data_IF_568100346755
#
_entry.id   IF_568100346755
#
_cell.length_a   1.000
_cell.length_b   1.000
_cell.length_c   1.000
_cell.angle_alpha   90.00
_cell.angle_beta   90.00
_cell.angle_gamma   90.00
#
_symmetry.space_group_name_H-M   'P 1'
#
loop_
_entity.id
_entity.type
_entity.pdbx_description
1 polymer ?
#
# COMPACT_ATOMS: atom_id res chain seq x y z
N UNK A 1 -13.42 49.75 13.04
CA UNK A 1 -13.07 49.09 11.77
C UNK A 1 -11.91 48.75 11.48
N UNK A 2 -11.72 47.89 10.36
CA UNK A 2 -10.56 47.98 9.86
C UNK A 2 -10.02 48.08 8.33
N UNK A 3 -8.88 49.06 8.44
CA UNK A 3 -8.58 49.33 6.99
C UNK A 3 -8.57 47.93 5.84
N UNK A 4 -8.95 48.08 4.60
CA UNK A 4 -8.51 47.59 3.67
C UNK A 4 -6.37 46.72 3.93
N UNK A 5 -6.00 47.54 4.10
CA UNK A 5 -4.73 47.09 4.27
C UNK A 5 -4.58 46.04 5.57
N UNK A 6 -4.95 46.56 6.94
CA UNK A 6 -5.26 45.63 8.27
C UNK A 6 -6.20 44.50 7.90
N UNK A 7 -7.15 44.56 7.03
CA UNK A 7 -7.79 43.60 6.86
C UNK A 7 -7.05 41.99 6.19
N UNK A 8 -6.22 42.82 5.02
CA UNK A 8 -5.60 41.70 3.86
C UNK A 8 -4.59 41.39 4.92
N UNK A 9 -3.49 42.00 6.17
CA UNK A 9 -2.69 41.36 7.00
C UNK A 9 -3.48 40.25 7.74
N UNK A 10 -4.59 40.56 8.76
CA UNK A 10 -5.38 39.76 9.55
C UNK A 10 -6.12 38.71 9.07
N UNK A 11 -6.49 38.44 7.47
CA UNK A 11 -7.37 37.53 6.43
C UNK A 11 -6.57 36.64 5.98
N UNK A 12 -5.32 36.97 6.20
CA UNK A 12 -4.32 36.72 5.03
C UNK A 12 -5.40 36.48 3.45
N UNK A 13 -5.67 37.63 3.19
CA UNK A 13 -6.06 37.63 1.95
C UNK A 13 -5.39 39.13 1.01
N UNK A 14 -4.95 39.05 0.07
CA UNK A 14 -4.23 40.19 -0.56
C UNK A 14 -4.70 41.15 -0.83
N UNK A 15 -4.50 42.80 -0.74
CA UNK A 15 -5.36 44.21 -1.03
C UNK A 15 -6.06 43.71 -2.27
N UNK A 16 -5.25 43.00 -3.40
CA UNK A 16 -6.21 43.01 -4.62
C UNK A 16 -7.13 41.74 -4.54
N UNK A 17 -6.77 40.96 -3.83
CA UNK A 17 -8.25 40.11 -3.51
C UNK A 17 -9.01 40.36 -2.85
N UNK A 18 -9.01 41.16 -1.99
CA UNK A 18 -10.63 41.69 -1.59
C UNK A 18 -11.09 42.78 -2.42
N UNK A 19 -10.52 43.80 -2.98
CA UNK A 19 -10.96 44.65 -3.95
C UNK A 19 -12.03 43.69 -5.00
N UNK A 20 -10.99 42.27 -5.15
CA UNK A 20 -12.02 41.03 -6.50
C UNK A 20 -13.29 40.76 -5.87
N UNK A 21 -13.33 39.97 -4.22
CA UNK A 21 -14.63 39.84 -3.79
C UNK A 21 -15.24 40.70 -3.37
N UNK A 22 -15.27 42.25 -2.80
CA UNK A 22 -15.75 43.23 -3.01
C UNK A 22 -16.88 43.49 -4.57
N UNK A 23 -15.82 43.17 -5.51
CA UNK A 23 -16.54 43.73 -6.80
C UNK A 23 -17.32 42.14 -7.48
N UNK A 24 -16.61 41.03 -7.04
CA UNK A 24 -17.85 39.79 -6.98
C UNK A 24 -18.77 39.50 -6.04
N UNK A 25 -19.12 40.56 -5.37
CA UNK A 25 -20.13 40.25 -3.92
C UNK A 25 -19.83 39.25 -2.82
N UNK A 26 -18.75 38.63 -3.00
CA UNK A 26 -18.30 37.53 -2.16
C UNK A 26 -17.99 37.84 -0.57
N UNK A 27 -17.21 39.76 -0.57
CA UNK A 27 -16.80 39.98 0.71
C UNK A 27 -16.81 40.85 0.42
N UNK A 28 -17.90 41.96 0.92
CA UNK A 28 -18.30 43.21 0.70
C UNK A 28 -17.92 44.22 1.46
N UNK A 29 -17.25 45.32 1.98
CA UNK A 29 -17.08 46.40 2.97
C UNK A 29 -17.97 46.97 3.07
N UNK A 30 -17.99 46.73 4.86
CA UNK A 30 -19.10 47.57 5.28
C UNK A 30 -19.11 49.22 5.46
N UNK A 31 -18.07 49.65 4.74
CA UNK A 31 -17.94 50.67 4.29
C UNK A 31 -16.94 51.44 3.20
N UNK A 32 -17.46 52.29 2.11
CA UNK A 32 -16.59 52.47 1.20
C UNK A 32 -16.39 54.08 1.35
N UNK A 33 -15.43 54.74 1.70
CA UNK A 33 -15.15 56.30 1.67
C UNK A 33 -15.89 56.74 0.05
N UNK A 34 -16.82 57.49 0.00
CA UNK A 34 -17.21 58.18 -0.89
C UNK A 34 -16.50 59.20 -2.01
N UNK A 35 -15.40 59.58 -1.24
CA UNK A 35 -14.10 60.75 -1.82
C UNK A 35 -13.00 60.19 -2.66
N UNK A 36 -12.45 59.27 -1.18
CA UNK A 36 -11.47 58.10 -1.62
C UNK A 36 -11.44 56.82 -2.61
N UNK A 37 -12.37 56.58 -2.44
CA UNK A 37 -13.16 54.72 -2.51
C UNK A 37 -12.24 54.01 -1.65
N UNK A 38 -11.76 54.46 -0.67
CA UNK A 38 -10.97 53.42 0.50
C UNK A 38 -12.28 52.81 1.33
N UNK A 39 -11.26 51.60 1.45
CA UNK A 39 -12.68 50.05 1.99
C UNK A 39 -12.46 50.05 3.14
N UNK A 40 -13.18 49.90 4.25
CA UNK A 40 -13.62 49.79 5.71
C UNK A 40 -14.26 48.36 6.00
N UNK A 41 -13.76 47.38 6.52
CA UNK A 41 -14.77 46.02 6.62
C UNK A 41 -14.67 46.37 8.79
N UNK A 42 -15.96 45.61 9.59
CA UNK A 42 -16.64 45.51 10.10
C UNK A 42 -15.73 44.59 10.83
N UNK A 43 -15.38 44.43 12.39
CA UNK A 43 -15.11 43.40 12.89
C UNK A 43 -15.37 41.62 12.84
N UNK A 44 -17.17 42.17 12.72
CA UNK A 44 -17.50 40.21 12.05
C UNK A 44 -16.62 40.14 10.93
N UNK A 45 -16.54 40.62 9.90
CA UNK A 45 -16.18 40.05 8.91
C UNK A 45 -15.05 39.69 8.59
N UNK A 46 -14.02 39.51 9.86
CA UNK A 46 -12.71 39.31 9.83
C UNK A 46 -12.95 37.36 9.52
N UNK A 47 -14.15 37.03 10.29
CA UNK A 47 -14.06 35.51 10.20
C UNK A 47 -14.58 34.85 9.10
N UNK A 48 -15.09 35.62 8.34
CA UNK A 48 -15.92 35.68 7.01
C UNK A 48 -14.24 35.81 5.84
N UNK A 49 -13.88 36.40 5.84
CA UNK A 49 -12.75 36.60 5.21
C UNK A 49 -11.50 35.41 5.43
N UNK A 50 -11.62 34.97 7.19
CA UNK A 50 -10.63 33.89 7.20
C UNK A 50 -11.46 32.58 6.74
N UNK A 51 -12.21 32.44 6.66
CA UNK A 51 -13.04 31.49 5.79
C UNK A 51 -12.67 31.31 4.13
N UNK A 52 -13.31 32.94 3.76
CA UNK A 52 -12.88 32.62 2.23
C UNK A 52 -11.27 32.67 2.37
N UNK A 53 -10.77 33.10 2.65
CA UNK A 53 -9.07 32.57 2.55
C UNK A 53 -8.53 31.00 3.00
N UNK A 54 -9.40 30.35 3.62
CA UNK A 54 -9.71 28.86 3.43
C UNK A 54 -9.97 27.97 2.62
N UNK A 55 -11.12 28.31 2.16
CA UNK A 55 -12.11 27.53 0.99
C UNK A 55 -11.02 28.16 -0.34
N UNK A 56 -10.54 28.83 -0.38
CA UNK A 56 -10.06 28.99 -1.65
C UNK A 56 -8.26 28.76 -1.95
N UNK A 57 -8.08 28.11 -0.44
CA UNK A 57 -7.11 27.67 -0.50
C UNK A 57 -6.82 26.11 -0.85
N UNK A 58 -7.82 25.72 -0.27
CA UNK A 58 -8.45 24.29 -0.27
C UNK A 58 -9.09 23.70 -2.36
N UNK A 59 -9.05 25.05 -3.06
CA UNK A 59 -9.56 24.63 -4.04
C UNK A 59 -11.00 24.91 -4.73
N UNK A 60 -11.88 25.47 -3.52
CA UNK A 60 -13.28 25.71 -3.96
C UNK A 60 -13.94 26.47 -4.63
N UNK A 61 -14.64 26.26 -5.80
CA UNK A 61 -15.25 26.95 -6.82
C UNK A 61 -15.83 28.58 -6.06
N UNK A 62 -15.73 29.61 -6.65
CA UNK A 62 -16.02 31.07 -5.81
C UNK A 62 -17.72 30.54 -5.95
N UNK A 63 -18.47 30.22 -6.69
CA UNK A 63 -19.70 29.62 -6.29
C UNK A 63 -20.45 29.18 -4.91
N UNK A 64 -19.76 28.32 -4.83
CA UNK A 64 -19.68 27.24 -3.49
C UNK A 64 -19.16 27.81 -2.21
N UNK A 65 -18.29 28.59 -2.36
CA UNK A 65 -17.58 29.61 -1.55
C UNK A 65 -18.84 30.60 -0.93
N UNK A 66 -19.60 31.15 -1.74
CA UNK A 66 -20.60 32.18 -2.12
C UNK A 66 -21.59 31.82 -1.05
N UNK A 67 -21.77 29.93 -1.30
CA UNK A 67 -23.08 29.29 -0.51
C UNK A 67 -22.43 28.94 0.79
N UNK A 68 -21.52 28.74 0.94
CA UNK A 68 -20.77 28.89 2.50
C UNK A 68 -21.08 29.51 3.33
N UNK A 69 -20.23 31.13 2.78
CA UNK A 69 -20.88 32.28 3.18
C UNK A 69 -22.07 32.36 4.15
N UNK A 70 -23.30 32.26 2.97
CA UNK A 70 -24.01 32.62 2.93
C UNK A 70 -24.89 31.40 4.03
N UNK A 71 -24.48 30.24 4.01
CA UNK A 71 -25.00 29.21 5.06
C UNK A 71 -24.48 29.42 6.80
N UNK A 72 -23.29 29.87 6.81
CA UNK A 72 -22.35 30.00 7.45
C UNK A 72 -23.13 31.26 8.50
N UNK A 73 -23.44 32.33 7.98
CA UNK A 73 -23.64 33.85 8.50
C UNK A 73 -25.15 33.45 8.57
N UNK A 74 -26.04 32.49 8.34
CA UNK A 74 -27.19 32.41 8.63
C UNK A 74 -27.84 31.03 9.38
N UNK A 75 -26.60 30.56 10.17
CA UNK A 75 -26.68 29.20 10.76
C UNK A 75 -27.07 27.58 10.19
N UNK A 76 -27.43 27.73 8.77
CA UNK A 76 -27.46 26.81 8.11
C UNK A 76 -26.40 25.87 7.97
N UNK A 77 -25.86 24.91 9.05
CA UNK A 77 -24.85 24.14 9.52
C UNK A 77 -25.35 23.01 8.44
N UNK A 78 -26.20 22.48 8.30
CA UNK A 78 -26.18 21.36 7.37
C UNK A 78 -25.98 21.92 5.74
N UNK A 79 -26.79 22.77 5.31
CA UNK A 79 -25.94 23.31 3.78
C UNK A 79 -24.64 22.86 4.13
N UNK A 80 -23.86 23.95 4.89
CA UNK A 80 -22.17 23.72 4.57
C UNK A 80 -21.48 22.39 4.70
N UNK A 81 -22.00 21.98 5.52
CA UNK A 81 -21.42 20.46 5.73
C UNK A 81 -21.74 19.97 4.11
N UNK A 82 -23.02 19.73 4.17
CA UNK A 82 -23.20 19.06 2.67
C UNK A 82 -21.75 19.46 1.85
N UNK A 83 -21.84 20.86 1.61
CA UNK A 83 -21.26 21.47 0.38
C UNK A 83 -19.39 21.10 0.54
N UNK A 84 -19.17 20.79 1.62
CA UNK A 84 -17.67 21.20 2.19
C UNK A 84 -17.28 19.41 2.13
N UNK A 85 -18.80 18.36 2.13
CA UNK A 85 -18.57 16.65 1.72
C UNK A 85 -18.31 16.78 0.67
N UNK A 86 -19.31 17.40 -0.34
CA UNK A 86 -19.40 17.49 -2.22
C UNK A 86 -18.57 17.66 -2.61
N UNK A 87 -17.28 18.88 -2.01
CA UNK A 87 -16.04 19.33 -2.42
C UNK A 87 -15.01 18.30 -2.11
N UNK A 88 -15.01 17.56 -1.26
CA UNK A 88 -13.96 16.86 -0.47
C UNK A 88 -14.23 15.28 -1.77
N UNK A 89 -15.80 14.75 -1.85
CA UNK A 89 -15.69 14.27 -2.77
C UNK A 89 -15.04 14.15 -4.00
N UNK A 90 -15.19 15.66 -4.48
CA UNK A 90 -14.94 15.87 -5.86
C UNK A 90 -13.26 16.04 -5.87
N UNK A 91 -12.51 16.82 -5.16
CA UNK A 91 -10.98 16.63 -4.91
C UNK A 91 -10.63 15.04 -5.09
N UNK A 92 -11.04 13.83 -4.51
CA UNK A 92 -11.28 12.77 -4.35
C UNK A 92 -11.25 12.16 -5.14
N UNK A 93 -12.16 12.45 -6.13
CA UNK A 93 -12.20 12.04 -7.27
C UNK A 93 -11.08 12.64 -8.42
N UNK A 94 -10.78 13.83 -8.16
CA UNK A 94 -10.19 14.40 -9.34
C UNK A 94 -8.86 14.56 -9.18
N UNK A 95 -8.33 13.87 -8.15
CA UNK A 95 -6.71 12.94 -7.95
C UNK A 95 -6.52 11.44 -8.05
N UNK A 96 -8.27 10.91 -7.90
CA UNK A 96 -7.57 9.14 -7.85
C UNK A 96 -7.86 9.39 -9.57
N UNK A 97 -8.34 10.07 -10.68
CA UNK A 97 -8.32 10.53 -11.87
C UNK A 97 -7.18 11.18 -12.45
N UNK A 98 -6.42 12.14 -11.98
CA UNK A 98 -4.83 12.42 -12.23
C UNK A 98 -3.71 11.39 -11.73
N UNK A 99 -4.39 10.64 -10.57
CA UNK A 99 -3.26 9.26 -10.25
C UNK A 99 -3.04 8.18 -11.71
N UNK A 100 -4.79 7.96 -12.05
CA UNK A 100 -5.27 6.70 -13.24
C UNK A 100 -4.16 7.62 -14.12
N UNK A 101 -4.54 8.85 -14.42
CA UNK A 101 -3.58 9.84 -15.81
C UNK A 101 -2.06 9.43 -15.89
N UNK A 102 -1.92 10.12 -15.05
CA UNK A 102 -0.25 9.52 -14.36
C UNK A 102 0.56 8.46 -14.67
N UNK A 103 -0.39 7.03 -13.75
CA UNK A 103 -0.16 5.82 -14.30
C UNK A 103 -0.39 5.14 -16.00
N UNK A 104 -0.96 5.77 -16.10
CA UNK A 104 -1.26 5.20 -17.80
C UNK A 104 -0.02 6.03 -18.80
N UNK A 105 0.42 7.30 -18.49
CA UNK A 105 1.56 8.02 -18.78
C UNK A 105 2.77 6.97 -18.59
N UNK A 106 2.81 6.74 -17.40
CA UNK A 106 3.92 6.17 -17.12
C UNK A 106 4.39 4.81 -17.87
N UNK A 107 3.53 3.99 -17.71
CA UNK A 107 3.07 2.86 -18.62
C UNK A 107 3.11 3.08 -20.29
N UNK A 108 3.20 4.10 -20.55
CA UNK A 108 3.22 4.56 -21.86
C UNK A 108 4.92 4.48 -22.06
N UNK A 109 5.43 5.59 -21.50
CA UNK A 109 6.92 5.60 -21.03
C UNK A 109 7.57 4.32 -21.12
N UNK A 110 6.83 3.57 -20.13
CA UNK A 110 8.02 1.99 -19.98
C UNK A 110 7.83 1.30 -20.88
N UNK A 111 6.29 1.64 -22.17
CA UNK A 111 6.65 0.89 -23.20
C UNK A 111 6.72 0.99 -24.43
N UNK A 112 7.63 2.99 -24.19
CA UNK A 112 8.35 3.26 -25.21
C UNK A 112 10.13 3.16 -25.12
N UNK A 113 10.52 2.92 -23.92
CA UNK A 113 11.84 3.09 -23.08
C UNK A 113 11.93 1.21 -23.28
N UNK A 114 10.92 0.11 -23.63
CA UNK A 114 11.02 -1.20 -23.63
C UNK A 114 10.19 -1.07 -25.09
N UNK A 115 11.41 -1.51 -26.40
CA UNK A 115 10.46 -1.28 -26.81
C UNK A 115 10.09 -2.38 -27.88
N UNK A 116 8.32 -2.14 -27.90
CA UNK A 116 7.93 -3.42 -28.92
C UNK A 116 8.86 -3.60 -29.87
N UNK A 117 9.86 -5.09 -29.51
CA UNK A 117 9.85 -5.82 -30.59
C UNK A 117 8.89 -6.98 -30.99
N UNK A 118 7.78 -7.03 -31.46
CA UNK A 118 7.81 -8.41 -32.36
C UNK A 118 8.98 -8.76 -33.30
N UNK A 119 9.78 -9.97 -32.73
CA UNK A 119 9.66 -11.17 -33.84
C UNK A 119 9.87 -12.47 -33.20
N UNK A 120 9.92 -13.43 -34.36
CA UNK A 120 10.01 -14.48 -33.62
C UNK A 120 11.24 -15.13 -33.08
N UNK A 121 10.92 -16.12 -32.33
CA UNK A 121 12.01 -17.60 -31.63
C UNK A 121 12.61 -16.78 -30.51
N UNK A 122 11.77 -17.57 -29.49
CA UNK A 122 12.27 -17.88 -28.24
C UNK A 122 13.71 -17.05 -27.47
N UNK A 123 13.23 -16.04 -26.46
CA UNK A 123 14.31 -15.87 -25.65
C UNK A 123 13.63 -17.16 -24.21
N UNK A 124 14.17 -17.81 -24.62
CA UNK A 124 14.65 -18.98 -23.49
C UNK A 124 15.03 -18.35 -21.90
N UNK A 125 14.48 -17.96 -20.67
CA UNK A 125 14.92 -18.02 -19.58
C UNK A 125 15.37 -18.98 -18.62
N UNK A 126 16.78 -19.48 -18.52
CA UNK A 126 17.02 -20.37 -18.06
C UNK A 126 17.57 -20.03 -16.83
N UNK A 127 17.39 -20.38 -15.28
CA UNK A 127 18.01 -19.82 -14.21
C UNK A 127 18.31 -21.61 -13.23
N UNK A 128 19.19 -21.26 -12.97
CA UNK A 128 19.80 -22.48 -11.76
C UNK A 128 19.62 -22.17 -10.28
N UNK A 129 19.26 -22.47 -9.64
CA UNK A 129 18.73 -22.75 -8.29
C UNK A 129 19.09 -23.98 -7.59
N UNK A 130 19.60 -23.47 -6.12
CA UNK A 130 19.82 -25.23 -5.16
C UNK A 130 18.35 -25.08 -4.67
N UNK A 131 17.89 -26.03 -4.69
CA UNK A 131 16.59 -27.11 -4.78
C UNK A 131 16.06 -26.26 -3.13
N UNK A 132 17.31 -26.61 -2.18
CA UNK A 132 16.47 -25.83 -0.68
C UNK A 132 16.67 -24.65 -0.69
N UNK A 133 17.20 -23.85 -1.50
CA UNK A 133 17.11 -22.26 -1.31
C UNK A 133 15.63 -22.03 -2.05
N UNK A 134 15.36 -22.70 -2.77
CA UNK A 134 13.99 -22.41 -3.95
C UNK A 134 12.95 -22.89 -3.02
N UNK A 135 12.80 -24.13 -2.47
CA UNK A 135 12.12 -24.74 -1.47
C UNK A 135 11.07 -23.74 -0.31
N UNK A 136 12.33 -23.33 0.13
CA UNK A 136 12.63 -22.23 1.59
C UNK A 136 11.43 -21.13 0.75
N UNK A 137 12.27 -20.30 -0.33
CA UNK A 137 11.48 -19.06 -0.66
C UNK A 137 10.03 -19.39 -1.44
N UNK A 138 10.12 -20.59 -2.05
CA UNK A 138 8.39 -21.23 -1.90
C UNK A 138 7.64 -21.06 -0.49
N UNK A 139 8.10 -21.84 0.53
CA UNK A 139 7.42 -22.06 1.90
C UNK A 139 7.02 -20.78 1.98
N UNK A 140 8.04 -19.98 2.04
CA UNK A 140 7.98 -18.45 2.72
C UNK A 140 6.94 -17.71 2.06
N UNK A 141 6.74 -18.42 0.71
CA UNK A 141 5.53 -16.87 0.08
C UNK A 141 4.31 -17.35 -0.20
N UNK A 142 4.16 -19.05 -0.33
CA UNK A 142 2.82 -19.79 -1.03
C UNK A 142 1.65 -19.74 0.06
N UNK A 143 1.69 -18.86 1.63
CA UNK A 143 0.62 -18.73 2.18
C UNK A 143 -0.12 -17.89 1.80
N UNK A 144 0.24 -17.02 1.32
CA UNK A 144 -0.11 -15.37 0.88
C UNK A 144 -0.85 -15.41 -0.41
N UNK A 145 -0.92 -16.66 -1.30
CA UNK A 145 -1.40 -16.78 -2.21
C UNK A 145 -3.09 -16.82 -1.96
N UNK A 146 -3.50 -15.56 -3.07
CA UNK A 146 -4.74 -15.27 -3.47
C UNK A 146 -5.86 -16.36 -3.96
N UNK A 147 -7.26 -16.59 -2.88
CA UNK A 147 -8.17 -17.50 -3.36
C UNK A 147 -9.24 -17.32 -4.09
N UNK A 148 -9.56 -15.76 -4.14
CA UNK A 148 -10.68 -15.24 -4.83
C UNK A 148 -10.87 -15.40 -6.44
N UNK A 149 -11.57 -16.29 -7.22
CA UNK A 149 -11.66 -16.69 -8.47
C UNK A 149 -11.71 -15.19 -9.26
N UNK A 150 -12.30 -13.70 -8.69
CA UNK A 150 -12.24 -12.93 -9.64
C UNK A 150 -10.92 -11.81 -9.21
N UNK A 151 -9.94 -12.46 -9.03
CA UNK A 151 -8.60 -11.93 -8.89
C UNK A 151 -7.84 -12.96 -9.39
N UNK A 152 -7.69 -13.41 -10.63
CA UNK A 152 -6.85 -14.49 -11.17
C UNK A 152 -5.32 -13.66 -11.26
N UNK A 153 -5.29 -13.02 -11.04
CA UNK A 153 -3.92 -12.58 -11.19
C UNK A 153 -3.05 -12.53 -9.63
N UNK A 154 -3.84 -13.39 -8.71
CA UNK A 154 -3.12 -13.43 -7.36
C UNK A 154 -3.60 -14.71 -6.94
N UNK A 155 -3.72 -15.68 -7.82
CA UNK A 155 -4.20 -17.24 -7.61
C UNK A 155 -2.79 -18.11 -7.97
N UNK A 156 -1.64 -17.04 -7.79
CA UNK A 156 -0.10 -17.97 -8.30
C UNK A 156 0.67 -17.00 -7.60
N UNK A 157 2.39 -17.45 -7.57
CA UNK A 157 3.37 -17.06 -7.28
C UNK A 157 4.25 -16.47 -8.37
N UNK A 158 4.36 -14.97 -8.50
CA UNK A 158 5.29 -13.86 -8.68
C UNK A 158 6.35 -14.91 -8.91
N UNK A 159 7.24 -15.27 -9.63
CA UNK A 159 8.66 -15.49 -10.31
C UNK A 159 9.66 -14.37 -10.82
N UNK A 160 10.56 -13.60 -10.52
CA UNK A 160 10.94 -11.96 -10.83
C UNK A 160 12.71 -12.81 -10.74
N UNK A 161 12.40 -12.98 -12.26
CA UNK A 161 14.15 -13.65 -12.70
C UNK A 161 15.08 -12.06 -12.77
N UNK A 162 16.27 -11.81 -11.65
CA UNK A 162 16.95 -11.18 -11.51
C UNK A 162 18.16 -11.40 -12.24
N UNK A 163 18.52 -10.72 -13.59
CA UNK A 163 19.71 -11.07 -13.86
C UNK A 163 20.73 -10.32 -13.36
N UNK A 164 22.12 -10.71 -13.55
CA UNK A 164 23.38 -10.67 -12.73
C UNK A 164 24.07 -10.15 -14.06
N UNK A 165 24.90 -8.53 -13.85
CA UNK A 165 25.86 -8.30 -14.76
C UNK A 165 26.85 -9.37 -15.25
N UNK A 166 27.12 -9.57 -16.45
CA UNK A 166 28.14 -10.48 -16.27
C UNK A 166 27.70 -11.94 -16.43
N UNK A 167 26.46 -12.50 -16.12
CA UNK A 167 26.42 -13.58 -16.37
C UNK A 167 26.88 -14.50 -14.56
N UNK A 168 27.75 -13.88 -14.06
CA UNK A 168 27.89 -14.05 -12.29
C UNK A 168 26.69 -13.44 -11.74
N UNK A 169 25.82 -14.40 -10.55
CA UNK A 169 25.48 -13.44 -9.51
C UNK A 169 23.81 -12.65 -9.93
N UNK A 170 22.96 -13.70 -10.60
CA UNK A 170 21.57 -13.49 -10.53
C UNK A 170 20.47 -13.86 -9.14
N UNK A 171 19.29 -13.56 -9.04
CA UNK A 171 18.72 -14.06 -8.20
C UNK A 171 17.43 -14.11 -8.75
N UNK A 172 16.49 -15.38 -8.17
CA UNK A 172 15.14 -15.62 -8.20
C UNK A 172 14.53 -14.96 -6.88
N UNK A 173 13.54 -14.10 -7.27
CA UNK A 173 12.71 -13.52 -5.89
C UNK A 173 11.30 -14.15 -5.91
N UNK A 174 10.36 -14.33 -5.34
CA UNK A 174 9.29 -14.92 -5.53
C UNK A 174 8.29 -14.29 -4.85
N UNK A 175 7.11 -13.64 -5.01
CA UNK A 175 6.47 -12.85 -4.64
C UNK A 175 4.74 -13.56 -4.70
N UNK A 176 4.19 -13.53 -3.46
CA UNK A 176 2.65 -13.97 -3.43
C UNK A 176 1.33 -12.90 -2.02
N UNK A 177 0.55 -12.43 -2.91
CA UNK A 177 -0.04 -11.78 -2.11
C UNK A 177 -1.61 -12.20 -2.43
N UNK A 178 -2.89 -11.60 -1.66
CA UNK A 178 -3.73 -11.56 -1.37
C UNK A 178 -5.11 -10.52 -1.15
N UNK A 179 -4.37 -9.17 -1.29
CA UNK A 179 -4.59 -7.79 -1.03
C UNK A 179 -4.26 -7.58 0.21
N UNK A 180 -4.60 -8.48 1.23
CA UNK A 180 -4.71 -7.85 2.53
C UNK A 180 -3.32 -8.30 3.02
N UNK A 181 -2.51 -9.18 2.91
CA UNK A 181 -1.15 -9.53 2.74
C UNK A 181 -0.50 -9.58 1.69
N UNK A 182 1.23 -9.46 1.47
CA UNK A 182 2.24 -9.80 1.03
C UNK A 182 3.21 -10.96 1.40
N UNK A 183 4.11 -11.83 1.14
CA UNK A 183 4.66 -12.17 0.76
C UNK A 183 5.92 -12.44 -0.13
N UNK A 184 7.42 -12.00 0.54
CA UNK A 184 9.01 -12.13 -0.42
C UNK A 184 9.71 -12.60 -0.03
N UNK A 185 9.90 -13.60 -0.92
CA UNK A 185 11.67 -14.12 -0.23
C UNK A 185 12.34 -14.33 -1.81
N UNK A 186 13.41 -14.26 -1.72
CA UNK A 186 14.76 -14.70 -2.41
C UNK A 186 15.70 -15.94 -2.51
N UNK A 187 15.61 -16.63 -3.81
CA UNK A 187 16.65 -17.20 -3.55
C UNK A 187 18.20 -17.33 -4.72
N UNK A 188 19.32 -17.45 -4.03
CA UNK A 188 20.24 -17.01 -5.11
C UNK A 188 20.26 -17.90 -6.43
N UNK A 189 20.76 -17.37 -7.32
CA UNK A 189 20.94 -18.22 -8.53
C UNK A 189 22.48 -18.50 -8.74
N UNK A 190 22.67 -19.89 -8.77
CA UNK A 190 23.84 -20.09 -9.23
C UNK A 190 24.27 -20.35 -10.72
N UNK A 191 23.22 -19.93 -11.71
CA UNK A 191 22.98 -19.44 -13.13
C UNK A 191 22.09 -18.77 -13.50
N UNK A 192 22.12 -18.02 -14.57
CA UNK A 192 21.23 -17.53 -15.27
C UNK A 192 21.82 -17.23 -16.38
N UNK A 193 20.70 -17.90 -17.92
CA UNK A 193 20.70 -17.44 -19.36
C UNK A 193 19.45 -16.92 -19.76
N UNK A 194 19.80 -16.24 -20.68
CA UNK A 194 18.19 -15.06 -20.87
C UNK A 194 18.43 -13.74 -20.13
N UNK A 195 17.33 -12.96 -20.72
CA UNK A 195 16.94 -11.69 -20.19
C UNK A 195 15.98 -11.72 -18.73
N UNK A 196 15.89 -10.85 -18.49
CA UNK A 196 14.83 -10.71 -16.81
C UNK A 196 13.89 -10.79 -17.08
N UNK A 197 13.08 -11.68 -16.24
CA UNK A 197 11.45 -12.00 -16.82
C UNK A 197 10.68 -12.08 -15.06
N UNK A 198 9.59 -11.66 -15.32
CA UNK A 198 8.27 -11.64 -14.75
C UNK A 198 7.36 -12.85 -15.08
N UNK A 199 7.21 -13.77 -14.09
CA UNK A 199 6.64 -14.94 -14.85
C UNK A 199 5.47 -15.26 -13.64
N UNK A 200 3.78 -14.92 -14.02
CA UNK A 200 3.25 -15.53 -12.92
C UNK A 200 2.92 -16.99 -13.00
N UNK A 201 3.46 -17.77 -12.28
CA UNK A 201 3.36 -19.18 -11.79
C UNK A 201 2.11 -19.48 -11.19
N UNK A 202 1.06 -20.48 -11.49
CA UNK A 202 -0.14 -20.82 -10.91
C UNK A 202 -0.01 -21.55 -9.62
N UNK A 203 -0.41 -21.62 -8.58
CA UNK A 203 -0.67 -21.89 -6.97
C UNK A 203 -0.01 -23.58 -7.76
N UNK A 204 -1.40 -24.59 -7.97
CA UNK A 204 -1.07 -25.88 -8.54
C UNK A 204 0.16 -26.42 -8.91
N UNK A 205 0.99 -25.09 -10.17
CA UNK A 205 2.30 -25.71 -10.43
C UNK A 205 2.83 -25.37 -9.58
N UNK A 206 3.28 -24.09 -8.62
CA UNK A 206 3.88 -24.16 -7.84
C UNK A 206 4.09 -25.00 -6.66
N UNK A 207 3.24 -25.58 -6.39
CA UNK A 207 2.87 -26.93 -5.54
C UNK A 207 3.47 -29.04 -6.26
N UNK A 208 3.41 -28.45 -7.19
CA UNK A 208 3.81 -29.68 -8.26
C UNK A 208 5.06 -29.24 -8.03
N UNK A 209 5.75 -28.23 -8.01
CA UNK A 209 7.40 -27.58 -8.19
C UNK A 209 8.15 -27.69 -7.44
N UNK A 210 7.65 -27.29 -5.72
CA UNK A 210 7.60 -27.42 -4.36
C UNK A 210 7.82 -28.92 -4.07
N UNK A 211 6.56 -29.96 -4.35
CA UNK A 211 6.73 -31.06 -4.02
C UNK A 211 8.14 -31.66 -4.78
N UNK A 212 8.93 -31.60 -5.93
CA UNK A 212 10.23 -31.94 -6.62
C UNK A 212 11.29 -31.33 -6.08
N UNK A 213 11.12 -30.61 -5.05
CA UNK A 213 12.56 -30.55 -4.25
C UNK A 213 12.82 -31.04 -2.98
N UNK A 214 13.70 -31.75 -2.97
CA UNK A 214 14.50 -32.26 -2.00
C UNK A 214 15.72 -31.73 -1.52
N UNK A 215 16.64 -31.94 -0.69
CA UNK A 215 17.93 -31.78 -0.60
C UNK A 215 18.69 -30.54 -0.97
N UNK A 216 19.70 -30.49 -1.44
CA UNK A 216 20.77 -29.80 -1.84
C UNK A 216 21.28 -29.04 -3.09
N UNK A 217 20.47 -30.52 -3.78
CA UNK A 217 20.95 -30.70 -5.78
C UNK A 217 20.99 -29.11 -6.56
N UNK A 218 21.52 -28.71 -7.21
CA UNK A 218 21.19 -27.78 -7.83
C UNK A 218 19.29 -28.16 -9.30
N UNK A 219 18.62 -27.55 -9.18
CA UNK A 219 17.67 -27.57 -9.97
C UNK A 219 17.87 -26.46 -11.15
N UNK A 220 16.89 -26.92 -12.40
CA UNK A 220 16.73 -25.89 -13.14
C UNK A 220 15.74 -25.27 -13.47
N UNK A 221 15.32 -23.95 -13.24
CA UNK A 221 14.17 -23.84 -13.86
C UNK A 221 13.86 -22.70 -15.49
N UNK A 222 13.34 -22.85 -15.74
CA UNK A 222 13.07 -23.05 -17.47
C UNK A 222 11.99 -22.10 -17.51
N UNK A 223 12.02 -20.93 -18.32
CA UNK A 223 10.83 -20.32 -19.22
C UNK A 223 10.64 -19.94 -20.77
N UNK A 224 10.14 -20.74 -21.49
CA UNK A 224 9.77 -20.70 -23.03
C UNK A 224 8.06 -20.39 -23.22
N UNK A 225 8.41 -18.96 -23.61
CA UNK A 225 6.72 -18.41 -23.92
C UNK A 225 6.23 -17.94 -22.97
N UNK A 226 5.27 -19.40 -22.49
CA UNK A 226 4.07 -19.08 -21.75
C UNK A 226 4.31 -20.31 -21.12
N UNK A 227 5.22 -21.65 -20.99
CA UNK A 227 5.33 -22.64 -20.84
C UNK A 227 6.65 -22.27 -19.64
N UNK A 228 6.55 -22.51 -18.32
CA UNK A 228 7.47 -22.65 -16.80
C UNK A 228 7.24 -23.81 -16.74
N UNK A 229 9.24 -24.64 -16.35
CA UNK A 229 9.23 -26.00 -16.24
C UNK A 229 10.28 -25.75 -15.43
N UNK A 230 10.16 -27.00 -14.22
CA UNK A 230 11.67 -27.27 -13.37
C UNK A 230 11.55 -28.53 -13.70
N UNK A 231 12.61 -28.47 -13.82
CA UNK A 231 13.58 -29.81 -13.53
C UNK A 231 14.43 -30.03 -11.92
N UNK A 232 14.19 -31.27 -11.78
CA UNK A 232 14.80 -31.80 -10.81
C UNK A 232 15.48 -32.85 -10.98
N UNK A 233 16.65 -33.54 -11.16
CA UNK A 233 17.26 -34.66 -11.63
C UNK A 233 16.35 -34.90 -13.29
N UNK A 234 15.90 -36.47 -12.63
CA UNK A 234 15.09 -37.07 -13.68
C UNK A 234 13.52 -36.63 -13.83
N UNK A 235 13.46 -36.14 -13.03
CA UNK A 235 11.76 -35.52 -12.46
C UNK A 235 11.55 -33.88 -13.17
N UNK A 236 10.80 -33.48 -13.60
CA UNK A 236 10.12 -32.08 -13.58
C UNK A 236 8.71 -32.23 -13.49
N UNK A 237 8.91 -31.00 -13.13
CA UNK A 237 7.14 -30.07 -13.56
C UNK A 237 6.76 -29.23 -14.09
N UNK A 238 5.80 -29.34 -14.85
CA UNK A 238 5.97 -27.85 -16.22
C UNK A 238 4.78 -27.79 -16.43
N UNK A 239 4.06 -26.81 -16.42
CA UNK A 239 2.76 -25.46 -16.82
C UNK A 239 3.20 -24.57 -17.46
N UNK A 240 1.48 -24.12 -17.95
CA UNK A 240 1.42 -22.52 -18.56
C UNK A 240 1.75 -21.35 -17.48
N UNK A 241 1.95 -20.84 -17.68
CA UNK A 241 2.11 -19.35 -16.44
C UNK A 241 0.32 -18.57 -16.78
N UNK A 242 0.15 -17.88 -16.04
CA UNK A 242 -0.93 -17.59 -15.69
C UNK A 242 -0.85 -16.03 -16.63
N UNK A 243 -1.73 -15.58 -17.67
CA UNK A 243 -1.80 -14.96 -18.73
C UNK A 243 -2.30 -13.02 -18.26
N UNK A 244 -1.53 -12.83 -16.78
CA UNK A 244 -2.18 -11.87 -16.25
C UNK A 244 -0.99 -11.02 -15.55
N UNK A 245 -0.86 -10.07 -15.54
CA UNK A 245 0.49 -8.82 -14.92
C UNK A 245 0.51 -8.82 -13.18
N UNK A 246 0.69 -9.79 -12.98
CA UNK A 246 1.44 -8.85 -11.12
C UNK A 246 1.06 -7.81 -10.88
N UNK A 247 0.56 -7.56 -9.80
CA UNK A 247 0.69 -5.86 -9.30
C UNK A 247 2.65 -5.80 -9.30
N UNK A 248 2.23 -4.39 -9.37
CA UNK A 248 4.02 -3.50 -9.05
C UNK A 248 4.35 -3.63 -7.18
N UNK A 249 4.59 -4.78 -6.89
CA UNK A 249 5.23 -4.95 -5.60
C UNK A 249 6.87 -4.13 -5.19
N UNK A 250 7.00 -3.69 -5.92
CA UNK A 250 8.31 -3.20 -5.68
C UNK A 250 8.50 -1.77 -4.38
N UNK A 251 7.19 -1.01 -5.01
CA UNK A 251 6.81 -0.33 -3.95
C UNK A 251 6.43 0.03 -3.09
N UNK A 252 6.16 -1.40 -2.11
CA UNK A 252 6.12 -2.15 -1.24
C UNK A 252 7.48 -2.95 -0.22
N UNK A 253 8.42 -2.84 -1.02
CA UNK A 253 9.52 -3.45 -0.52
C UNK A 253 10.38 -2.51 0.14
N UNK A 254 10.26 -0.95 -0.49
CA UNK A 254 10.88 -0.01 0.34
C UNK A 254 10.07 0.61 1.35
N UNK A 255 9.37 -0.11 2.62
CA UNK A 255 8.64 0.59 3.35
C UNK A 255 9.75 1.47 4.43
N UNK A 256 9.21 2.60 4.46
CA UNK A 256 10.09 3.85 5.52
C UNK A 256 10.44 2.96 7.33
N UNK A 257 11.34 2.94 7.50
CA UNK A 257 12.03 2.19 8.83
C UNK A 257 11.02 2.63 10.08
N UNK A 258 9.93 1.47 10.77
CA UNK A 258 8.93 1.61 11.68
C UNK A 258 9.81 1.55 13.02
N UNK A 259 9.06 1.28 13.89
CA UNK A 259 9.49 0.69 15.11
C UNK A 259 9.86 -0.77 15.00
N UNK A 260 10.82 -1.38 15.41
CA UNK A 260 11.17 -2.31 15.53
C UNK A 260 11.18 -3.22 16.86
N UNK A 261 10.48 -4.37 16.87
CA UNK A 261 10.22 -5.46 17.90
C UNK A 261 10.85 -6.87 17.54
N UNK A 262 11.58 -7.04 18.92
CA UNK A 262 11.95 -8.83 18.08
C UNK A 262 11.31 -9.51 19.18
N UNK A 263 10.88 -10.86 18.48
CA UNK A 263 9.86 -11.56 19.35
C UNK A 263 10.65 -13.34 18.82
N UNK A 264 10.41 -13.45 20.43
CA UNK A 264 10.77 -15.25 19.96
C UNK A 264 9.26 -15.83 19.22
N UNK A 265 9.66 -16.41 18.56
CA UNK A 265 8.36 -17.03 17.77
C UNK A 265 7.18 -18.00 18.51
N UNK A 266 8.38 -18.61 19.36
CA UNK A 266 7.25 -19.96 20.09
C UNK A 266 6.45 -18.95 20.88
N UNK A 267 6.95 -18.24 22.03
CA UNK A 267 6.21 -17.47 22.83
C UNK A 267 5.39 -16.69 21.99
N UNK A 268 5.73 -15.95 21.14
CA UNK A 268 4.75 -15.54 20.69
C UNK A 268 3.54 -15.84 20.16
N UNK A 269 3.64 -16.99 19.66
CA UNK A 269 2.46 -17.97 18.95
C UNK A 269 1.77 -18.24 19.75
N UNK A 270 2.36 -18.54 21.38
CA UNK A 270 1.09 -18.94 22.36
C UNK A 270 0.43 -18.31 22.70
N UNK A 271 1.24 -16.79 22.83
CA UNK A 271 0.44 -15.47 23.31
C UNK A 271 -0.37 -15.42 22.62
N UNK A 272 -0.56 -15.24 21.06
CA UNK A 272 -1.76 -15.44 20.37
C UNK A 272 -2.43 -16.13 19.94
N UNK A 273 -2.14 -16.96 20.29
CA UNK A 273 -3.61 -18.18 20.53
C UNK A 273 -3.97 -18.35 21.65
N UNK A 274 -3.29 -17.80 22.71
CA UNK A 274 -4.37 -17.45 23.70
C UNK A 274 -4.84 -16.05 24.05
N UNK A 275 -4.61 -15.29 23.49
CA UNK A 275 -4.79 -13.73 23.59
C UNK A 275 -6.37 -13.51 22.96
N UNK A 276 -7.20 -12.40 23.28
CA UNK A 276 -8.19 -12.12 23.12
C UNK A 276 -8.38 -11.85 21.89
N UNK A 277 -9.37 -12.37 21.42
CA UNK A 277 -9.78 -12.31 19.72
C UNK A 277 -11.08 -10.99 19.63
N UNK A 278 -10.47 -9.81 18.92
CA UNK A 278 -11.57 -8.61 18.36
C UNK A 278 -12.39 -9.54 16.57
N UNK A 279 -13.39 -9.02 17.12
CA UNK A 279 -14.22 -9.49 15.82
C UNK A 279 -14.12 -8.10 14.46
N UNK A 280 -13.15 -8.40 13.42
CA UNK A 280 -13.29 -7.37 12.40
C UNK A 280 -14.46 -7.69 11.32
N UNK A 281 -14.86 -6.50 10.79
CA UNK A 281 -15.82 -6.44 9.75
C UNK A 281 -15.40 -7.88 8.82
N UNK A 282 -16.61 -9.06 8.47
CA UNK A 282 -16.96 -9.56 7.52
C UNK A 282 -16.23 -9.45 6.23
N UNK A 283 -14.83 -9.80 5.82
CA UNK A 283 -14.68 -9.56 4.30
C UNK A 283 -15.54 -10.41 3.58
N UNK A 284 -16.02 -9.41 2.32
CA UNK A 284 -17.02 -10.46 1.42
C UNK A 284 -16.26 -12.20 0.86
N UNK A 285 -14.75 -12.37 1.53
CA UNK A 285 -14.29 -13.47 0.95
C UNK A 285 -14.33 -14.81 1.98
N UNK A 286 -14.21 -14.53 3.37
CA UNK A 286 -14.23 -15.90 4.23
C UNK A 286 -15.35 -15.42 4.96
N UNK A 287 -16.60 -16.44 4.34
CA UNK A 287 -17.72 -16.45 5.36
C UNK A 287 -17.82 -16.89 7.43
N UNK A 288 -16.99 -16.08 7.66
CA UNK A 288 -16.67 -15.99 8.95
C UNK A 288 -16.46 -14.61 9.27
N UNK A 289 -16.53 -14.45 10.27
CA UNK A 289 -15.88 -12.90 11.27
C UNK A 289 -14.37 -13.27 11.49
N UNK A 290 -13.94 -12.36 10.79
CA UNK A 290 -12.34 -12.13 11.22
C UNK A 290 -11.66 -11.49 12.24
N UNK A 291 -11.28 -12.40 12.53
CA UNK A 291 -10.27 -13.08 14.10
C UNK A 291 -9.06 -11.99 14.23
N UNK A 292 -9.22 -10.65 14.75
CA UNK A 292 -8.48 -9.61 14.84
C UNK A 292 -7.36 -10.03 16.36
N UNK A 293 -6.14 -10.02 16.34
CA UNK A 293 -5.40 -9.61 17.53
C UNK A 293 -4.70 -7.87 17.53
N UNK A 294 -4.84 -7.69 18.84
CA UNK A 294 -4.39 -5.99 18.64
C UNK A 294 -3.03 -5.98 19.59
N UNK A 295 -2.24 -5.65 18.91
CA UNK A 295 -0.38 -5.31 19.27
C UNK A 295 -0.59 -3.95 20.07
N UNK A 296 0.16 -4.05 21.21
CA UNK A 296 0.67 -2.84 21.46
C UNK A 296 2.09 -3.02 21.60
N UNK A 297 2.85 -1.72 20.68
CA UNK A 297 3.92 -1.86 20.67
C UNK A 297 5.02 -0.81 21.87
N UNK A 298 5.55 -0.99 22.40
CA UNK A 298 6.03 -0.15 23.61
C UNK A 298 7.22 0.46 22.71
N UNK A 299 8.10 1.96 23.44
CA UNK A 299 8.53 2.30 22.89
C UNK A 299 10.46 1.87 22.97
N UNK A 300 10.18 1.06 23.87
CA UNK A 300 11.29 0.26 24.42
C UNK A 300 11.65 -0.74 23.35
N UNK A 301 10.58 -1.08 22.30
CA UNK A 301 10.63 -2.17 21.19
C UNK A 301 9.78 -3.48 21.40
N UNK A 302 9.27 -3.83 22.77
CA UNK A 302 9.01 -4.76 23.09
C UNK A 302 7.36 -4.80 22.41
N UNK A 303 7.16 -5.71 21.80
CA UNK A 303 5.38 -6.11 21.51
C UNK A 303 4.66 -7.02 22.33
N UNK A 304 3.42 -6.71 22.93
CA UNK A 304 2.35 -7.80 23.46
C UNK A 304 1.26 -7.51 22.84
N UNK A 305 0.50 -8.48 23.23
CA UNK A 305 -1.22 -8.94 22.52
C UNK A 305 -2.38 -8.04 23.39
N UNK A 306 -3.05 -6.84 23.46
CA UNK A 306 -3.55 -6.75 24.18
C UNK A 306 -4.63 -7.48 24.73
N UNK A 307 -5.24 -7.08 26.41
CA UNK A 307 -5.89 -7.48 26.77
C UNK A 307 -7.42 -6.55 26.66
N UNK A 308 -8.41 -6.86 26.85
CA UNK A 308 -9.75 -6.44 26.53
C UNK A 308 -10.08 -5.18 26.97
N UNK A 309 -9.91 -4.62 26.54
CA UNK A 309 -10.16 -2.68 27.01
C UNK A 309 -9.05 -1.94 27.49
N UNK A 310 -7.74 -3.03 26.45
CA UNK A 310 -6.37 -1.93 26.47
C UNK A 310 -5.97 -1.49 25.52
N UNK A 311 -6.38 -0.76 24.64
CA UNK A 311 -6.90 -0.02 23.23
C UNK A 311 -6.18 1.66 23.65
N UNK A 312 -5.64 1.94 24.95
CA UNK A 312 -4.87 3.23 25.11
C UNK A 312 -3.51 3.17 24.24
N UNK A 313 -3.50 3.78 23.70
CA UNK A 313 -1.91 4.18 22.79
C UNK A 313 -1.37 3.64 21.24
N UNK A 314 -0.07 3.48 21.11
CA UNK A 314 -0.03 3.03 19.90
C UNK A 314 -0.02 1.42 19.47
N UNK A 315 -1.55 1.08 19.56
CA UNK A 315 -1.94 -0.24 18.67
C UNK A 315 -2.08 -0.31 16.94
N UNK A 316 -1.92 -1.56 16.75
CA UNK A 316 -2.17 -2.40 15.69
C UNK A 316 -2.80 -3.56 15.62
N UNK A 317 -3.77 -3.47 14.77
CA UNK A 317 -5.08 -4.85 14.80
C UNK A 317 -4.63 -5.35 13.80
N UNK A 318 -4.21 -6.22 13.40
CA UNK A 318 -4.23 -6.83 12.55
C UNK A 318 -4.88 -8.38 12.26
N UNK A 319 -4.84 -9.16 11.12
CA UNK A 319 -5.65 -10.24 11.03
C UNK A 319 -4.84 -11.53 11.76
N UNK A 320 -5.20 -12.42 12.50
CA UNK A 320 -4.68 -13.48 13.66
C UNK A 320 -4.44 -14.60 12.81
N UNK A 321 -5.31 -14.88 11.88
CA UNK A 321 -4.79 -16.41 11.26
C UNK A 321 -3.21 -15.82 9.97
N UNK A 322 -3.65 -14.44 9.19
CA UNK A 322 -2.67 -13.83 8.46
C UNK A 322 -1.05 -13.93 9.33
N UNK A 323 -1.12 -13.39 10.59
CA UNK A 323 0.04 -13.73 11.51
C UNK A 323 0.80 -14.82 12.08
N UNK A 324 -0.13 -15.79 12.59
CA UNK A 324 0.57 -17.10 12.62
C UNK A 324 0.58 -17.86 11.25
N UNK A 325 0.74 -17.70 10.22
CA UNK A 325 0.73 -17.55 9.14
C UNK A 325 2.05 -17.47 8.62
N UNK A 326 2.46 -15.89 8.68
CA UNK A 326 3.43 -15.21 8.47
C UNK A 326 4.41 -15.70 9.25
N UNK A 327 4.44 -15.51 10.70
CA UNK A 327 5.29 -15.87 11.71
C UNK A 327 5.95 -17.54 11.45
N UNK A 328 4.88 -18.81 11.00
CA UNK A 328 5.34 -19.92 10.56
C UNK A 328 6.03 -20.18 9.53
N UNK A 329 5.90 -19.27 8.09
CA UNK A 329 6.56 -19.10 7.55
C UNK A 329 8.09 -18.98 6.98
N UNK A 330 7.93 -18.09 7.85
CA UNK A 330 9.68 -17.11 8.57
C UNK A 330 10.53 -18.54 8.45
N UNK A 331 10.15 -19.40 9.17
CA UNK A 331 10.82 -20.80 9.81
C UNK A 331 12.36 -20.33 10.73
N UNK A 332 11.95 -19.56 11.54
CA UNK A 332 12.97 -19.24 12.79
C UNK A 332 12.46 -18.77 13.70
N UNK A 333 13.42 -18.74 15.04
CA UNK A 333 12.82 -18.95 16.37
C UNK A 333 12.71 -17.34 16.77
N UNK A 334 13.56 -16.44 16.23
CA UNK A 334 13.51 -15.20 16.40
C UNK A 334 12.87 -14.45 15.24
N UNK A 335 11.92 -13.26 15.39
CA UNK A 335 12.08 -12.63 14.00
C UNK A 335 11.47 -11.34 14.45
N UNK A 336 11.80 -10.29 13.36
CA UNK A 336 11.81 -8.88 13.90
C UNK A 336 10.52 -8.23 13.15
N UNK A 337 9.91 -7.61 14.14
CA UNK A 337 8.11 -6.75 13.63
C UNK A 337 8.40 -5.82 13.59
N UNK A 338 8.31 -4.98 12.52
CA UNK A 338 8.08 -3.65 12.15
C UNK A 338 6.96 -3.11 11.92
N UNK A 339 6.87 -2.15 12.74
CA UNK A 339 5.45 -1.24 12.56
C UNK A 339 5.36 0.42 11.89
N UNK A 340 4.97 0.57 11.05
CA UNK A 340 5.04 2.18 10.98
C UNK A 340 3.74 3.42 11.68
N UNK A 341 3.53 3.58 10.44
CA UNK A 341 2.31 4.59 11.43
C UNK A 341 1.13 3.63 11.42
N UNK A 342 -0.15 3.77 12.31
CA UNK A 342 -1.31 2.79 12.34
C UNK A 342 -2.35 2.68 10.84
N UNK A 343 -1.65 2.86 10.22
CA UNK A 343 -2.35 3.01 8.66
C UNK A 343 -1.02 2.31 7.83
N UNK A 344 0.09 2.17 8.17
CA UNK A 344 0.81 1.32 7.92
C UNK A 344 0.93 -0.04 8.11
N UNK A 345 1.78 -1.19 6.85
CA UNK A 345 1.79 -2.36 6.92
C UNK A 345 2.50 -2.84 8.19
N UNK A 346 2.09 -3.93 8.50
CA UNK A 346 2.98 -4.77 9.46
C UNK A 346 3.94 -5.29 9.00
N UNK A 347 5.35 -5.46 8.82
CA UNK A 347 6.26 -6.21 8.48
C UNK A 347 7.01 -7.47 9.49
N UNK A 348 6.89 -8.65 8.97
CA UNK A 348 7.22 -9.54 9.32
C UNK A 348 8.45 -9.72 9.00
N UNK A 349 9.99 -9.71 9.13
CA UNK A 349 11.22 -9.77 8.48
C UNK A 349 11.89 -10.85 9.96
N UNK A 350 13.10 -11.59 8.79
CA UNK A 350 13.72 -12.28 9.53
C UNK A 350 14.70 -11.44 10.01
N UNK A 351 15.58 -11.98 11.01
CA UNK A 351 16.91 -11.59 11.55
C UNK A 351 18.27 -11.75 11.02
N UNK A 352 17.99 -12.96 9.86
CA UNK A 352 19.60 -13.48 9.28
C UNK A 352 19.09 -12.75 7.36
N UNK A 353 17.83 -12.36 7.22
CA UNK A 353 17.51 -11.95 6.00
C UNK A 353 16.13 -10.90 5.86
N UNK A 354 16.82 -9.35 5.77
CA UNK A 354 15.86 -8.47 5.56
C UNK A 354 14.89 -8.63 4.32
N UNK A 355 15.82 -9.18 3.37
CA UNK A 355 15.31 -9.27 1.64
C UNK A 355 13.94 -10.55 1.61
N UNK A 356 13.61 -11.27 2.97
CA UNK A 356 12.61 -11.99 2.96
C UNK A 356 11.67 -11.81 4.10
N UNK A 357 10.45 -11.48 3.66
CA UNK A 357 9.77 -10.85 4.94
C UNK A 357 8.24 -10.90 4.49
N UNK A 358 7.38 -10.83 5.48
CA UNK A 358 6.16 -10.61 5.18
C UNK A 358 5.80 -9.40 5.42
N UNK A 359 4.38 -8.94 4.66
CA UNK A 359 3.55 -7.63 4.71
C UNK A 359 2.30 -7.90 5.46
N UNK A 360 1.61 -7.38 6.22
CA UNK A 360 -0.28 -7.64 6.65
C UNK A 360 -0.77 -6.35 6.94
N UNK A 361 -1.13 -5.77 5.71
CA UNK A 361 -2.45 -4.96 6.33
C UNK A 361 -3.15 -4.46 7.55
N UNK A 362 -3.18 -3.49 8.18
CA UNK A 362 -3.70 -3.62 9.51
C UNK A 362 -5.26 -3.11 9.40
N UNK A 363 -5.84 -3.56 9.91
CA UNK A 363 -7.06 -3.85 10.02
C UNK A 363 -7.84 -2.64 11.18
N UNK A 364 -8.61 -1.72 10.69
CA UNK A 364 -9.13 -0.62 11.36
C UNK A 364 -10.07 -1.43 12.58
N UNK A 365 -9.64 -0.91 13.44
CA UNK A 365 -10.78 -1.13 15.20
C UNK A 365 -11.58 -0.19 14.91
N UNK A 366 -13.38 -0.75 14.89
CA UNK A 366 -14.65 0.12 15.33
C UNK A 366 -14.58 0.44 16.84
N UNK A 367 -14.10 1.67 16.92
CA UNK A 367 -14.39 2.54 18.40
C UNK A 367 -15.66 2.65 18.86
#
# INVERSE_FOLDING_TARGET
>A
MRSIGEMARDSGLGVSALRFYDRAGVLVPARVDPVSGYRWYAPGQLGEARLLARLRRAGMPLADVRLVLAGWSGADTDLVRGLLEAHLRRLERDLADARGAFSAVREMLDQRESPMTVPARTDAVRLSVPAGGLRAALDAVRFAVGRDPELPMLTGVLFDAEGGEGGEGGGLRVVATDRYRMAVARTAAAGHEGPRAQVLVPAPLVDAMRALLSGDETVHLGVEGDRVTLWAGDSQAAGERLAHDFPDYRRLVRLPAGRRAEVDVAAFREALADGPVRAGEAGEEAGGAQELSVLHVTDDGAVTVCGEGDEEGDVVAVDRGFLLDALAAAGRDRLLLEFGAHTAPLAVRRTDDEDTFSLLMPVRLDG
#
